data_IF_345578347532
#
_entry.id   IF_345578347532
#
_cell.length_a   1.000
_cell.length_b   1.000
_cell.length_c   1.000
_cell.angle_alpha   90.00
_cell.angle_beta   90.00
_cell.angle_gamma   90.00
#
_symmetry.space_group_name_H-M   'P 1'
#
loop_
_entity.id
_entity.type
_entity.pdbx_description
1 polymer ?
#
# COMPACT_ATOMS: atom_id res chain seq x y z
N UNK A 1 29.69 9.86 13.36
CA UNK A 1 30.48 9.73 12.42
C UNK A 1 30.02 8.71 11.37
N UNK A 2 30.41 9.85 9.89
CA UNK A 2 29.26 9.17 8.68
C UNK A 2 30.17 8.35 8.11
N UNK A 3 30.04 7.13 8.05
CA UNK A 3 30.73 6.00 7.23
C UNK A 3 30.86 6.49 5.43
N UNK A 4 32.51 5.96 5.50
CA UNK A 4 33.51 6.89 4.05
C UNK A 4 32.04 5.61 3.00
N UNK A 5 32.08 6.41 1.69
CA UNK A 5 31.03 5.81 1.00
C UNK A 5 31.96 4.14 -0.11
N UNK A 6 32.60 4.37 0.54
CA UNK A 6 34.08 3.20 0.06
C UNK A 6 34.00 2.20 0.22
N UNK A 7 33.77 1.79 1.22
CA UNK A 7 34.08 -0.22 2.51
C UNK A 7 32.76 -0.43 2.21
N UNK A 8 32.41 -0.83 1.13
CA UNK A 8 31.75 -1.88 0.47
C UNK A 8 32.86 -3.27 0.03
N UNK A 9 33.47 -3.61 1.38
CA UNK A 9 34.27 -4.70 1.37
C UNK A 9 33.67 -5.87 1.55
N UNK A 10 33.65 -6.95 0.76
CA UNK A 10 33.27 -8.11 0.91
C UNK A 10 34.23 -8.57 1.63
N UNK A 11 34.58 -8.09 3.30
CA UNK A 11 35.18 -9.22 3.87
C UNK A 11 34.88 -10.75 3.94
N UNK A 12 35.60 -11.72 3.33
CA UNK A 12 34.91 -12.86 2.97
C UNK A 12 34.84 -13.80 4.79
N UNK A 13 34.29 -13.12 5.13
CA UNK A 13 33.49 -14.12 6.22
C UNK A 13 32.71 -14.99 5.87
N UNK A 14 32.58 -16.48 5.70
CA UNK A 14 31.65 -17.25 5.39
C UNK A 14 30.60 -16.98 6.32
N UNK A 15 29.72 -15.89 5.61
CA UNK A 15 28.11 -15.81 6.43
C UNK A 15 27.40 -17.69 6.16
N UNK A 16 27.17 -17.83 7.24
CA UNK A 16 26.44 -18.85 7.41
C UNK A 16 25.03 -18.71 7.06
N UNK A 17 24.55 -19.32 5.99
CA UNK A 17 23.02 -19.35 5.74
C UNK A 17 22.23 -20.42 6.40
N UNK A 18 21.24 -20.08 6.76
CA UNK A 18 20.59 -21.35 7.10
C UNK A 18 19.61 -21.53 6.53
N UNK A 19 18.55 -22.72 6.50
CA UNK A 19 17.74 -23.00 5.77
C UNK A 19 16.19 -22.52 6.71
N UNK A 20 15.00 -21.66 6.22
CA UNK A 20 14.34 -21.45 6.73
C UNK A 20 12.44 -21.62 6.34
N UNK A 21 13.02 -22.65 5.28
CA UNK A 21 11.61 -23.61 5.07
C UNK A 21 11.27 -22.44 3.52
N UNK A 22 9.80 -22.65 3.18
CA UNK A 22 9.29 -21.91 2.11
C UNK A 22 8.06 -20.81 2.23
N UNK A 23 8.26 -20.42 3.69
CA UNK A 23 7.09 -19.69 4.36
C UNK A 23 8.54 -18.17 3.56
N UNK A 24 7.09 -17.29 2.64
CA UNK A 24 8.10 -16.11 2.26
C UNK A 24 8.25 -14.95 3.05
N UNK A 25 9.22 -14.29 3.08
CA UNK A 25 9.90 -13.01 4.02
C UNK A 25 9.80 -12.25 2.84
N UNK A 26 9.06 -11.38 2.42
CA UNK A 26 9.29 -10.42 1.96
C UNK A 26 8.74 -8.86 2.62
N UNK A 27 10.12 -8.05 2.33
CA UNK A 27 9.99 -6.59 3.42
C UNK A 27 10.53 -5.74 2.07
N UNK A 28 10.15 -4.46 2.62
CA UNK A 28 9.43 -3.73 3.00
C UNK A 28 8.18 -4.83 2.88
N UNK A 29 6.29 -5.13 3.23
CA UNK A 29 5.57 -5.14 2.37
C UNK A 29 4.99 -3.57 3.09
N UNK A 30 3.78 -3.30 1.78
CA UNK A 30 3.18 -1.76 2.00
C UNK A 30 1.62 -1.80 3.12
N UNK A 31 1.06 -0.50 3.55
CA UNK A 31 0.00 -1.04 4.19
C UNK A 31 -0.58 -0.07 3.10
N UNK A 32 -1.40 -0.86 2.53
CA UNK A 32 -2.68 -0.07 1.47
C UNK A 32 -3.78 -0.32 1.94
N UNK A 33 -4.55 0.89 1.63
CA UNK A 33 -5.87 0.61 2.36
C UNK A 33 -6.72 0.99 0.74
N UNK A 34 -7.79 -0.22 0.77
CA UNK A 34 -8.46 -0.17 -0.54
C UNK A 34 -9.62 -0.34 -0.29
N UNK A 35 -10.28 1.19 -0.86
CA UNK A 35 -11.99 1.77 -0.31
C UNK A 35 -12.64 1.11 -1.47
N UNK A 36 -14.18 1.38 -1.35
CA UNK A 36 -14.79 0.40 -2.51
C UNK A 36 -16.14 0.72 -2.52
N UNK A 37 -17.28 1.19 -3.05
CA UNK A 37 -18.64 0.97 -2.88
C UNK A 37 -19.07 -0.36 -3.21
N UNK A 38 -20.34 -0.81 -2.46
CA UNK A 38 -21.08 -2.07 -2.89
C UNK A 38 -21.87 -1.62 -3.97
N UNK A 39 -23.01 -2.60 -4.47
CA UNK A 39 -24.09 -2.19 -5.33
C UNK A 39 -24.93 -1.22 -4.81
N UNK A 40 -25.14 -1.17 -3.68
CA UNK A 40 -25.65 0.01 -3.17
C UNK A 40 -24.98 1.24 -3.05
N UNK A 41 -24.05 1.44 -3.32
CA UNK A 41 -23.50 2.56 -2.88
C UNK A 41 -22.57 2.27 -1.29
N UNK A 42 -23.04 1.78 -0.25
CA UNK A 42 -22.32 1.98 0.72
C UNK A 42 -20.55 1.59 0.79
N UNK A 43 -19.79 2.37 1.30
CA UNK A 43 -18.75 2.56 1.08
C UNK A 43 -17.78 1.37 2.10
N UNK A 44 -16.73 0.37 1.83
CA UNK A 44 -15.83 -0.27 2.48
C UNK A 44 -14.63 -0.22 2.24
N UNK A 45 -14.04 -0.11 3.48
CA UNK A 45 -12.59 -0.42 3.48
C UNK A 45 -11.52 -1.19 3.66
N UNK A 46 -10.50 -1.78 3.50
CA UNK A 46 -9.68 -3.32 3.74
C UNK A 46 -8.56 -2.50 3.57
N UNK A 47 -7.76 -3.13 4.69
CA UNK A 47 -6.16 -3.00 4.35
C UNK A 47 -5.71 -4.13 3.82
N UNK A 48 -4.67 -3.94 2.76
CA UNK A 48 -4.30 -4.97 1.87
C UNK A 48 -2.46 -4.73 1.84
N UNK A 49 -1.61 -6.11 2.03
CA UNK A 49 -0.36 -5.67 2.13
C UNK A 49 0.02 -6.41 0.87
N UNK A 50 -0.69 -7.27 0.14
CA UNK A 50 -0.06 -8.26 -0.82
C UNK A 50 -0.08 -7.19 -2.03
N UNK A 51 0.26 -6.28 -2.55
CA UNK A 51 0.36 -5.21 -3.85
C UNK A 51 1.75 -4.25 -3.29
N UNK A 52 1.19 -3.58 -5.03
CA UNK A 52 2.24 -2.78 -5.28
C UNK A 52 2.28 -2.05 -6.36
N UNK A 53 2.90 -0.91 -6.70
CA UNK A 53 2.86 -0.84 -8.51
C UNK A 53 3.39 -2.04 -8.84
N UNK A 54 2.66 -2.15 -10.33
CA UNK A 54 3.06 -2.83 -10.97
C UNK A 54 3.58 -2.64 -12.63
N UNK A 55 3.69 -1.33 -12.77
CA UNK A 55 3.88 -0.38 -14.16
C UNK A 55 3.82 1.10 -14.09
N UNK A 56 4.18 2.03 -15.27
CA UNK A 56 4.12 3.25 -14.67
C UNK A 56 2.99 3.73 -14.19
N UNK A 57 1.95 3.12 -14.65
CA UNK A 57 0.82 3.68 -14.54
C UNK A 57 -0.50 2.57 -13.73
N UNK A 58 0.08 1.36 -13.22
CA UNK A 58 -0.56 0.66 -12.59
C UNK A 58 -0.17 -0.08 -11.24
N UNK A 59 -1.69 -0.15 -10.28
CA UNK A 59 -1.38 -0.88 -9.32
C UNK A 59 -1.66 -2.21 -9.55
N UNK A 60 -1.33 -3.39 -8.72
CA UNK A 60 -1.44 -4.83 -8.42
C UNK A 60 -2.12 -5.28 -7.08
N UNK A 61 -2.85 -5.77 -6.76
CA UNK A 61 -3.39 -6.40 -5.76
C UNK A 61 -4.06 -7.98 -5.83
N UNK A 62 -2.98 -8.44 -4.34
CA UNK A 62 -3.73 -9.90 -4.59
C UNK A 62 -4.71 -9.85 -3.23
N UNK A 63 -5.98 -10.41 -3.37
CA UNK A 63 -7.14 -10.55 -2.41
C UNK A 63 -7.79 -11.80 -2.48
N UNK A 64 -8.15 -12.30 -1.32
CA UNK A 64 -8.47 -13.05 -0.96
C UNK A 64 -10.28 -13.20 -1.72
N UNK A 65 -10.58 -14.27 -1.97
CA UNK A 65 -11.62 -14.43 -2.76
C UNK A 65 -13.34 -14.20 -2.24
N UNK A 66 -13.01 -14.13 -0.61
CA UNK A 66 -14.25 -14.06 0.16
C UNK A 66 -13.99 -12.39 0.67
N UNK A 67 -13.34 -11.68 0.12
CA UNK A 67 -13.72 -10.14 0.73
C UNK A 67 -14.46 -9.49 0.61
N UNK A 68 -15.23 -8.65 1.22
CA UNK A 68 -16.23 -7.39 0.75
C UNK A 68 -15.96 -6.89 -0.46
N UNK A 69 -14.37 -6.45 -0.29
CA UNK A 69 -14.02 -5.70 -1.78
C UNK A 69 -13.42 -6.32 -2.54
N UNK A 70 -13.53 -7.58 -2.50
CA UNK A 70 -13.11 -9.00 -4.03
C UNK A 70 -14.90 -8.59 -4.39
N UNK A 71 -15.70 -8.60 -3.75
CA UNK A 71 -16.84 -8.28 -4.03
C UNK A 71 -17.23 -7.23 -4.49
N UNK A 72 -17.55 -6.09 -4.22
CA UNK A 72 -17.39 -5.26 -4.46
C UNK A 72 -16.60 -4.72 -6.16
N UNK A 73 -15.18 -5.02 -6.23
CA UNK A 73 -14.38 -5.10 -6.96
C UNK A 73 -15.01 -5.30 -8.44
N UNK A 74 -15.76 -6.68 -8.20
CA UNK A 74 -16.16 -7.11 -9.42
C UNK A 74 -17.73 -6.37 -9.97
N UNK A 75 -18.30 -6.01 -9.44
CA UNK A 75 -19.45 -5.16 -9.84
C UNK A 75 -18.79 -3.24 -10.24
N UNK A 76 -18.29 -2.88 -9.24
CA UNK A 76 -18.14 -1.55 -9.42
C UNK A 76 -16.87 -1.18 -10.30
N UNK A 77 -15.56 -2.46 -10.21
CA UNK A 77 -14.39 -2.38 -11.47
C UNK A 77 -13.63 -0.68 -10.80
N UNK A 78 -14.21 -0.07 -9.99
CA UNK A 78 -13.41 0.77 -9.67
C UNK A 78 -12.88 0.91 -7.78
N UNK A 79 -11.80 1.90 -7.52
CA UNK A 79 -11.56 1.76 -5.78
C UNK A 79 -10.28 2.68 -5.80
N UNK A 80 -9.90 3.24 -5.02
CA UNK A 80 -9.24 4.22 -4.44
C UNK A 80 -8.20 3.76 -3.29
N UNK A 81 -6.72 3.77 -3.51
CA UNK A 81 -5.85 2.90 -2.41
C UNK A 81 -4.75 4.07 -1.89
N UNK A 82 -4.89 4.00 -0.66
CA UNK A 82 -4.69 5.29 0.11
C UNK A 82 -3.26 4.65 0.51
N UNK A 83 -2.63 5.39 0.81
CA UNK A 83 -1.17 4.81 1.71
C UNK A 83 -1.01 5.19 3.29
N UNK A 84 -1.11 4.29 3.73
CA UNK A 84 -1.51 4.50 5.43
C UNK A 84 0.16 4.59 5.86
N UNK A 85 -0.06 5.62 6.92
CA UNK A 85 1.33 6.35 7.66
C UNK A 85 0.73 6.12 8.70
N UNK A 86 1.92 7.24 10.32
CA UNK A 86 1.74 6.76 11.44
C UNK A 86 0.55 7.14 11.76
N UNK A 87 -0.18 7.98 11.45
CA UNK A 87 -0.90 8.89 12.24
C UNK A 87 -2.50 7.81 11.82
N UNK A 88 -2.53 7.62 10.68
CA UNK A 88 -3.35 6.48 10.24
C UNK A 88 -3.44 5.34 10.52
N UNK A 89 -2.05 4.49 11.48
CA UNK A 89 -1.73 3.56 12.06
C UNK A 89 -2.87 2.75 12.41
N UNK A 90 -3.45 3.02 13.63
CA UNK A 90 -4.60 2.65 14.26
C UNK A 90 -5.78 2.29 13.14
N UNK A 91 -6.57 2.94 12.45
CA UNK A 91 -7.47 3.47 11.74
C UNK A 91 -6.93 2.07 10.51
N UNK A 92 -5.90 2.06 9.58
CA UNK A 92 -5.70 0.77 8.94
C UNK A 92 -5.46 -0.46 9.61
N UNK A 93 -4.91 -0.71 10.45
CA UNK A 93 -4.78 -2.05 11.18
C UNK A 93 -6.82 -2.25 11.92
N UNK A 94 -7.27 -1.64 11.95
CA UNK A 94 -8.56 -2.08 12.14
C UNK A 94 -9.57 -1.99 10.93
N UNK A 95 -8.96 -1.54 9.64
CA UNK A 95 -9.72 -2.10 8.17
C UNK A 95 -9.12 -3.17 7.89
N UNK A 96 -8.33 -3.91 8.78
CA UNK A 96 -6.99 -5.29 8.62
C UNK A 96 -8.06 -5.92 9.51
N UNK A 97 -8.92 -5.94 10.76
CA UNK A 97 -8.92 -7.17 11.52
C UNK A 97 -10.95 -7.39 11.22
N UNK A 98 -11.53 -6.69 10.63
CA UNK A 98 -12.96 -6.71 10.76
C UNK A 98 -13.34 -6.61 9.01
N UNK A 99 -14.16 -7.78 8.96
CA UNK A 99 -15.06 -7.97 7.57
C UNK A 99 -15.83 -7.34 7.52
N UNK A 100 -15.89 -5.94 6.05
CA UNK A 100 -17.06 -5.56 6.16
C UNK A 100 -18.34 -6.00 5.83
N UNK A 101 -17.91 -7.53 5.55
CA UNK A 101 -19.85 -8.64 5.65
C UNK A 101 -20.51 -8.44 7.04
N UNK A 102 -19.50 -8.04 8.25
CA UNK A 102 -20.12 -8.31 9.59
C UNK A 102 -20.37 -6.62 10.43
N UNK A 103 -19.57 -5.58 10.24
CA UNK A 103 -19.76 -4.21 10.27
C UNK A 103 -19.24 -3.21 9.34
N UNK A 104 -19.91 -2.42 9.71
CA UNK A 104 -20.15 -1.31 8.66
C UNK A 104 -18.72 -0.30 9.69
N UNK A 105 -17.41 -0.65 8.81
CA UNK A 105 -16.40 -0.22 9.62
C UNK A 105 -16.30 1.31 9.35
N UNK A 106 -16.47 1.70 8.22
CA UNK A 106 -16.73 3.43 8.11
C UNK A 106 -17.72 3.63 8.79
N UNK A 107 -18.39 3.68 9.31
CA UNK A 107 -19.87 4.21 10.22
C UNK A 107 -19.09 4.18 11.45
N UNK A 108 -18.49 2.80 11.82
CA UNK A 108 -17.61 2.75 12.98
C UNK A 108 -16.71 3.43 13.54
N UNK A 109 -16.31 3.85 12.55
CA UNK A 109 -14.62 4.94 12.60
C UNK A 109 -15.19 6.16 12.65
N UNK A 110 -16.32 6.14 12.14
CA UNK A 110 -16.45 8.11 12.24
C UNK A 110 -15.73 8.43 10.85
N UNK A 111 -15.34 7.77 10.16
CA UNK A 111 -14.12 8.17 9.15
C UNK A 111 -15.08 9.25 8.24
N UNK A 112 -14.50 10.52 7.78
CA UNK A 112 -15.22 11.14 6.60
C UNK A 112 -14.94 10.40 4.85
N UNK A 113 -15.75 10.62 4.18
CA UNK A 113 -15.53 9.56 2.99
C UNK A 113 -16.31 10.70 2.07
N UNK A 114 -15.49 10.88 1.42
CA UNK A 114 -15.91 11.96 0.13
C UNK A 114 -16.27 11.26 -1.48
N UNK A 115 -16.95 11.52 -2.43
CA UNK A 115 -16.93 10.30 -3.66
C UNK A 115 -15.74 10.92 -4.56
N UNK A 116 -15.08 9.90 -4.88
CA UNK A 116 -13.70 10.45 -6.50
C UNK A 116 -15.09 10.79 -7.17
N UNK A 117 -14.00 12.06 -8.12
CA UNK A 117 -14.23 12.59 -9.38
C UNK A 117 -13.93 11.80 -10.54
N UNK A 118 -12.92 11.25 -10.02
CA UNK A 118 -12.31 10.09 -11.48
C UNK A 118 -12.97 8.97 -11.70
N UNK A 119 -13.38 8.34 -10.72
CA UNK A 119 -13.84 6.82 -10.42
C UNK A 119 -14.98 6.65 -9.78
N UNK A 120 -15.50 5.54 -9.41
CA UNK A 120 -16.98 5.54 -8.71
C UNK A 120 -16.26 4.52 -7.72
N UNK A 121 -15.35 5.56 -6.95
CA UNK A 121 -14.96 4.79 -5.83
C UNK A 121 -15.28 5.69 -4.54
N UNK A 122 -15.26 5.47 -2.85
CA UNK A 122 -15.34 6.37 -2.20
C UNK A 122 -13.78 6.60 -1.68
N UNK A 123 -13.37 8.12 -1.12
CA UNK A 123 -11.63 8.43 -0.84
C UNK A 123 -12.47 8.64 0.80
N UNK A 124 -11.20 8.11 1.53
CA UNK A 124 -11.28 8.22 2.90
C UNK A 124 -10.35 9.23 3.30
N UNK A 125 -11.19 10.54 3.72
CA UNK A 125 -10.18 11.96 3.74
C UNK A 125 -8.89 12.09 4.54
N UNK A 126 -9.34 11.32 5.69
CA UNK A 126 -7.97 10.85 6.13
C UNK A 126 -6.49 10.37 6.11
N UNK A 127 -6.67 9.68 5.05
CA UNK A 127 -5.15 9.48 4.45
C UNK A 127 -4.28 10.63 3.15
N UNK A 128 -3.58 10.81 3.78
CA UNK A 128 -3.28 12.39 2.49
C UNK A 128 -2.32 11.90 1.98
N UNK A 129 -2.47 10.49 1.01
CA UNK A 129 -2.06 10.25 -0.39
C UNK A 129 -3.29 9.13 -1.20
N UNK A 130 -3.66 8.99 -1.34
CA UNK A 130 -4.70 8.35 -2.17
C UNK A 130 -4.46 8.31 -4.23
N UNK A 131 -4.65 7.00 -4.21
CA UNK A 131 -4.64 7.02 -5.56
C UNK A 131 -6.17 6.60 -6.20
N UNK A 132 -6.35 6.85 -7.47
CA UNK A 132 -8.10 6.44 -7.83
C UNK A 132 -7.65 6.10 -9.21
N UNK A 133 -8.53 4.56 -9.03
CA UNK A 133 -8.05 3.22 -9.96
C UNK A 133 -9.13 2.99 -10.64
N UNK A 134 -9.25 2.70 -11.99
CA UNK A 134 -10.20 1.78 -12.58
C UNK A 134 -9.39 0.39 -12.59
N UNK A 135 -10.45 -0.71 -12.41
CA UNK A 135 -9.86 -1.76 -12.87
C UNK A 135 -9.85 -2.17 -14.09
N UNK A 136 -8.62 -2.89 -14.53
CA UNK A 136 -8.32 -3.22 -15.48
C UNK A 136 -7.91 -4.68 -16.20
N UNK A 137 -7.93 -4.89 -15.01
CA UNK A 137 -7.76 -7.00 -15.14
C UNK A 137 -8.26 -7.65 -14.03
N UNK A 138 -9.14 -8.41 -13.39
CA UNK A 138 -9.20 -9.26 -12.72
C UNK A 138 -9.33 -10.77 -13.04
N UNK A 139 -8.52 -11.62 -12.13
CA UNK A 139 -8.59 -13.15 -12.59
C UNK A 139 -8.31 -13.90 -11.50
N UNK A 140 -8.57 -14.78 -10.74
CA UNK A 140 -8.47 -15.77 -10.40
C UNK A 140 -7.52 -16.24 -10.24
N UNK A 141 -6.68 -16.61 -8.85
CA UNK A 141 -5.16 -17.50 -9.64
C UNK A 141 -5.01 -17.79 -8.39
N UNK A 142 -4.00 -19.11 -8.36
CA UNK A 142 -3.74 -19.43 -6.96
C UNK A 142 -4.87 -19.72 -5.85
N UNK A 143 -5.95 -19.53 -5.93
CA UNK A 143 -6.68 -19.04 -4.88
C UNK A 143 -7.11 -17.64 -4.55
N UNK A 144 -6.67 -16.64 -4.89
CA UNK A 144 -6.83 -15.85 -4.55
C UNK A 144 -7.26 -14.64 -5.77
N UNK A 145 -7.71 -13.76 -5.70
CA UNK A 145 -8.04 -12.88 -7.16
C UNK A 145 -7.08 -11.63 -7.06
N UNK A 146 -6.62 -11.72 -8.34
CA UNK A 146 -5.23 -10.80 -8.61
C UNK A 146 -6.21 -9.79 -9.57
N UNK A 147 -5.88 -8.33 -9.00
CA UNK A 147 -6.55 -7.25 -9.25
C UNK A 147 -5.49 -6.25 -9.82
N UNK A 148 -5.53 -5.89 -11.31
CA UNK A 148 -4.88 -4.97 -11.72
C UNK A 148 -5.74 -3.36 -12.11
N UNK A 149 -5.07 -2.75 -11.37
CA UNK A 149 -5.94 -1.15 -11.66
C UNK A 149 -4.96 -0.07 -12.01
N UNK A 150 -5.45 0.53 -13.24
CA UNK A 150 -4.80 1.84 -13.68
C UNK A 150 -5.12 2.89 -12.86
N UNK A 151 -3.97 3.85 -12.71
CA UNK A 151 -4.10 4.63 -11.62
C UNK A 151 -4.60 5.92 -12.43
N UNK A 152 -5.55 6.70 -12.78
CA UNK A 152 -6.29 7.66 -13.33
C UNK A 152 -5.99 8.84 -12.92
N UNK A 153 -5.99 9.09 -11.34
CA UNK A 153 -5.29 10.06 -10.80
C UNK A 153 -4.77 9.66 -9.33
N UNK A 154 -3.92 10.47 -8.69
CA UNK A 154 -3.73 10.73 -7.10
C UNK A 154 -3.67 12.10 -6.69
N UNK A 155 -4.14 11.65 -5.33
CA UNK A 155 -5.04 13.01 -5.01
C UNK A 155 -3.55 12.77 -3.42
N UNK A 156 -3.47 14.35 -3.42
CA UNK A 156 -1.94 14.55 -1.86
C UNK A 156 -2.59 15.25 -1.32
N UNK A 157 -1.85 15.76 0.13
CA UNK A 157 -2.81 16.52 0.64
C UNK A 157 -1.22 17.74 0.68
N UNK A 158 -1.09 18.96 0.82
CA UNK A 158 0.10 19.82 0.73
C UNK A 158 0.61 19.61 1.45
N UNK A 159 0.59 19.37 2.67
CA UNK A 159 1.70 18.89 4.12
C UNK A 159 2.67 17.94 3.80
N UNK A 160 2.05 17.24 2.75
CA UNK A 160 3.46 16.01 2.32
C UNK A 160 3.93 15.95 1.33
N UNK A 161 3.88 17.36 0.65
CA UNK A 161 4.23 17.68 -0.57
C UNK A 161 5.77 18.63 -0.49
N UNK A 162 6.72 18.22 -0.88
CA UNK A 162 8.30 19.75 -0.87
C UNK A 162 8.25 20.63 -1.68
N UNK A 163 8.38 21.31 -1.70
CA UNK A 163 8.90 22.79 -2.60
C UNK A 163 9.17 22.59 -4.28
N UNK A 164 8.92 21.47 -4.31
CA UNK A 164 9.01 20.94 -5.95
C UNK A 164 7.37 20.54 -6.08
N UNK A 165 6.48 20.74 -5.19
CA UNK A 165 5.17 20.14 -5.34
C UNK A 165 5.16 18.82 -5.46
N UNK A 166 5.96 17.75 -5.19
CA UNK A 166 6.07 16.17 -5.26
C UNK A 166 5.65 15.64 -3.52
N UNK A 167 5.39 14.31 -3.58
CA UNK A 167 5.10 13.70 -2.43
C UNK A 167 6.61 13.43 -2.11
N UNK A 168 6.68 14.47 -0.47
CA UNK A 168 8.05 13.96 0.70
C UNK A 168 7.68 12.65 1.14
N UNK A 169 8.32 11.23 1.01
CA UNK A 169 7.89 10.24 2.25
C UNK A 169 8.42 10.64 3.47
N UNK A 170 9.31 11.60 3.77
CA UNK A 170 9.65 12.42 5.04
C UNK A 170 8.70 12.78 5.98
N UNK A 171 7.90 13.72 5.22
CA UNK A 171 6.66 14.01 5.81
C UNK A 171 5.65 13.39 5.84
N UNK A 172 5.56 12.20 4.55
CA UNK A 172 3.85 11.26 4.84
C UNK A 172 4.18 10.12 5.49
N UNK A 173 5.80 10.15 5.88
CA UNK A 173 6.20 8.90 6.74
C UNK A 173 5.18 7.33 6.92
N UNK A 174 5.24 6.99 5.48
CA UNK A 174 4.36 5.30 5.18
C UNK A 174 5.00 4.55 6.35
N UNK A 175 3.68 3.73 6.53
CA UNK A 175 4.17 2.42 7.23
C UNK A 175 4.13 1.14 6.68
N UNK A 176 5.18 0.31 6.98
CA UNK A 176 5.26 -1.09 6.26
C UNK A 176 5.00 -2.04 7.30
N UNK A 177 4.26 -3.02 6.63
CA UNK A 177 3.89 -4.76 8.05
C UNK A 177 5.45 -5.34 7.50
N UNK A 178 5.48 -6.05 8.70
CA UNK A 178 6.45 -6.76 8.71
C UNK A 178 6.14 -8.29 9.27
N UNK A 179 5.63 -9.31 8.19
CA UNK A 179 4.77 -10.06 8.35
C UNK A 179 5.53 -11.35 9.48
N UNK A 180 6.64 -10.86 9.73
CA UNK A 180 7.47 -12.30 10.38
C UNK A 180 7.14 -11.68 12.08
N UNK A 181 7.20 -10.47 12.37
CA UNK A 181 7.06 -10.03 14.00
C UNK A 181 5.79 -9.37 13.97
N UNK A 182 4.89 -9.59 12.85
CA UNK A 182 3.45 -8.83 13.10
C UNK A 182 3.45 -7.16 13.44
N UNK A 183 4.33 -6.75 13.01
CA UNK A 183 4.71 -5.44 13.60
C UNK A 183 4.37 -3.80 12.11
N UNK A 184 4.68 -2.97 12.57
CA UNK A 184 4.45 -2.49 11.79
C UNK A 184 5.61 -1.38 11.91
N UNK A 185 6.41 -1.02 10.45
CA UNK A 185 7.84 -0.01 11.03
C UNK A 185 7.45 1.06 9.98
N UNK A 186 8.15 2.14 10.14
CA UNK A 186 8.60 3.59 9.17
C UNK A 186 9.60 3.42 8.32
N UNK A 187 9.97 3.89 7.27
CA UNK A 187 10.59 3.87 6.45
C UNK A 187 11.80 4.45 7.44
N UNK A 188 12.92 4.52 7.31
CA UNK A 188 14.51 5.21 7.90
C UNK A 188 15.23 5.90 6.43
N UNK A 189 15.39 6.64 7.06
CA UNK A 189 16.72 7.87 6.26
C UNK A 189 17.38 7.41 4.70
N UNK A 190 17.37 8.36 3.89
CA UNK A 190 17.97 8.33 2.73
C UNK A 190 19.58 7.36 2.68
N UNK A 191 19.39 6.29 2.24
CA UNK A 191 20.95 5.97 2.07
C UNK A 191 21.73 6.12 1.09
N UNK A 192 21.16 6.15 0.03
CA UNK A 192 21.77 6.45 -1.59
C UNK A 192 20.87 7.12 -1.96
N UNK A 193 21.33 7.10 -3.42
CA UNK A 193 21.16 7.46 -4.84
C UNK A 193 20.44 6.19 -5.85
N UNK A 194 19.28 6.16 -6.07
CA UNK A 194 18.95 5.37 -7.16
C UNK A 194 19.73 5.77 -8.48
N UNK A 195 20.16 4.20 -9.30
CA UNK A 195 20.71 5.04 -10.56
C UNK A 195 22.17 5.88 -10.79
N UNK A 196 22.81 5.99 -9.49
CA UNK A 196 23.98 6.97 -9.80
C UNK A 196 24.73 6.04 -8.54
N UNK A 197 24.51 5.38 -7.23
CA UNK A 197 25.65 4.72 -6.45
C UNK A 197 25.82 3.88 -6.94
N UNK A 198 25.42 2.72 -7.95
CA UNK A 198 25.62 1.46 -8.68
C UNK A 198 26.92 1.99 -9.45
N UNK A 199 26.63 2.95 -9.82
CA UNK A 199 27.69 3.54 -11.34
C UNK A 199 29.24 3.03 -10.52
N UNK A 200 29.32 3.48 -9.29
CA UNK A 200 30.63 2.69 -9.02
C UNK A 200 30.96 1.52 -9.09
N UNK A 201 30.70 0.52 -9.17
CA UNK A 201 31.06 -0.58 -9.91
C UNK A 201 31.74 -0.75 -11.22
N UNK A 202 31.57 0.20 -12.08
CA UNK A 202 32.03 0.30 -13.21
C UNK A 202 33.50 0.55 -13.28
#
# INVERSE_FOLDING_TARGET
TMRKPHECLWTGGKNMKRNLGNTPVVAPLPVLIVATYDEQGTPNAMNAAWGGQCGYHHVALNLALGHKTTENLKHKKAFTLSIANVETLVLSDYFGLVSGRKENKIEKTGVHVTHSEFVDAPVIDEYPLTLECKVVEMQEALGEMHVVGEVVNVQADESILNTQGKVDLGKLQPISFNSVSRSYRVLGDVVGKAFKDGAQVR
#
